data_IF_227035427929
#
_entry.id   IF_227035427929
#
_cell.length_a   1.000
_cell.length_b   1.000
_cell.length_c   1.000
_cell.angle_alpha   90.00
_cell.angle_beta   90.00
_cell.angle_gamma   90.00
#
_symmetry.space_group_name_H-M   'P 1'
#
loop_
_entity.id
_entity.type
_entity.pdbx_description
1 polymer ?
#
# COMPACT_ATOMS: atom_id res chain seq x y z
N UNK A 1 -4.77 20.18 20.81
CA UNK A 1 -4.01 18.80 20.35
C UNK A 1 -4.06 18.44 18.89
N UNK A 2 -2.73 19.01 17.98
CA UNK A 2 -2.52 18.20 17.48
C UNK A 2 -2.22 16.47 16.75
N UNK A 3 -3.61 16.07 15.51
CA UNK A 3 -3.36 14.63 15.40
C UNK A 3 -2.05 14.47 15.19
N UNK A 4 -1.63 13.25 15.77
CA UNK A 4 -0.44 12.65 15.44
C UNK A 4 -1.09 11.63 14.12
N UNK A 5 -0.93 11.87 12.53
CA UNK A 5 -1.17 10.51 12.04
C UNK A 5 0.33 9.07 11.72
N UNK A 6 -0.07 8.15 11.93
CA UNK A 6 0.94 6.87 12.55
C UNK A 6 0.87 6.34 11.04
N UNK A 7 -0.02 6.38 9.86
CA UNK A 7 -0.24 5.87 8.81
C UNK A 7 -0.99 6.21 7.77
N UNK A 8 -0.91 5.92 6.44
CA UNK A 8 -1.41 6.08 5.31
C UNK A 8 -2.49 4.90 5.12
N UNK A 9 -3.80 5.44 4.26
CA UNK A 9 -4.32 4.01 3.88
C UNK A 9 -4.05 4.59 2.68
N UNK A 10 -3.01 3.84 0.99
CA UNK A 10 -3.03 4.19 -0.39
C UNK A 10 -3.53 3.35 -1.34
N UNK A 11 -4.52 3.83 -2.43
CA UNK A 11 -5.27 3.06 -3.14
C UNK A 11 -4.04 2.84 -4.48
N UNK A 12 -4.03 1.70 -5.30
CA UNK A 12 -3.46 1.20 -5.85
C UNK A 12 -4.71 0.50 -7.28
N UNK A 13 -4.19 -0.13 -8.48
CA UNK A 13 -5.05 -0.45 -9.27
C UNK A 13 -5.22 -2.15 -8.46
N UNK A 14 -6.03 -3.06 -9.33
CA UNK A 14 -6.24 -3.96 -9.15
C UNK A 14 -5.26 -5.07 -10.11
N UNK A 15 -4.35 -6.03 -9.58
CA UNK A 15 -3.63 -7.08 -10.03
C UNK A 15 -3.76 -8.29 -9.82
N UNK A 16 -4.51 -8.57 -10.79
CA UNK A 16 -4.52 -10.49 -10.59
C UNK A 16 -3.18 -11.74 -10.00
N UNK A 17 -2.63 -11.07 -10.65
CA UNK A 17 -1.32 -11.54 -10.57
C UNK A 17 -0.19 -10.64 -9.41
N UNK A 18 -0.93 -10.51 -8.13
CA UNK A 18 -0.60 -9.92 -7.29
C UNK A 18 0.35 -9.11 -6.76
N UNK A 19 0.45 -8.24 -7.80
CA UNK A 19 1.42 -6.92 -8.19
C UNK A 19 2.80 -7.62 -7.93
N UNK A 20 2.55 -8.72 -8.27
CA UNK A 20 3.86 -9.07 -8.65
C UNK A 20 4.82 -9.70 -9.76
N UNK A 21 3.61 -9.29 -10.93
CA UNK A 21 4.27 -9.49 -12.74
C UNK A 21 2.99 -8.17 -12.85
N UNK A 22 3.16 -8.19 -14.62
CA UNK A 22 1.98 -7.18 -15.43
C UNK A 22 1.09 -7.66 -14.70
N UNK A 23 -0.12 -6.84 -15.08
CA UNK A 23 -1.41 -6.92 -14.47
C UNK A 23 -1.91 -7.44 -15.89
N UNK A 24 -2.73 -8.09 -15.75
CA UNK A 24 -3.66 -8.79 -16.85
C UNK A 24 -4.30 -7.70 -17.62
N UNK A 25 -4.64 -7.99 -19.26
CA UNK A 25 -5.33 -7.25 -20.02
C UNK A 25 -6.60 -6.89 -19.45
N UNK A 26 -7.63 -7.82 -18.87
CA UNK A 26 -8.53 -7.64 -18.28
C UNK A 26 -8.58 -6.80 -16.62
N UNK A 27 -7.45 -6.96 -16.16
CA UNK A 27 -7.38 -6.01 -14.97
C UNK A 27 -6.95 -4.80 -15.96
N UNK A 28 -5.86 -4.56 -16.76
CA UNK A 28 -5.56 -3.34 -17.25
C UNK A 28 -7.18 -2.16 -17.94
N UNK A 29 -7.80 -3.23 -18.48
CA UNK A 29 -9.20 -2.26 -19.07
C UNK A 29 -10.40 -1.96 -17.88
N UNK A 30 -10.39 -2.59 -16.68
CA UNK A 30 -11.88 -2.62 -15.76
C UNK A 30 -10.71 -1.69 -14.93
N UNK A 31 -9.41 -0.93 -14.56
CA UNK A 31 -8.95 -0.26 -14.07
C UNK A 31 -9.84 1.09 -13.88
N UNK A 32 -9.49 0.97 -12.23
CA UNK A 32 -10.52 2.15 -11.49
C UNK A 32 -9.14 3.43 -11.50
N UNK A 33 -8.42 3.27 -12.22
CA UNK A 33 -7.27 4.55 -12.09
C UNK A 33 -7.78 4.91 -13.83
N UNK A 34 -8.09 6.12 -14.19
CA UNK A 34 -7.61 6.75 -15.77
C UNK A 34 -6.80 5.87 -16.76
N UNK A 35 -5.83 6.54 -16.13
CA UNK A 35 -4.30 6.79 -16.92
C UNK A 35 -3.70 4.98 -16.85
N UNK A 36 -4.48 4.39 -16.19
CA UNK A 36 -3.91 2.76 -16.48
C UNK A 36 -4.98 2.13 -17.56
N UNK A 37 -6.17 2.27 -17.63
CA UNK A 37 -7.02 2.43 -18.87
C UNK A 37 -6.42 3.51 -19.86
N UNK A 38 -6.42 4.30 -19.81
CA UNK A 38 -5.63 4.74 -21.41
C UNK A 38 -4.63 4.78 -21.80
N UNK A 39 -4.04 4.04 -21.45
CA UNK A 39 -2.54 3.65 -21.53
C UNK A 39 -2.10 2.23 -21.56
N UNK A 40 -3.16 1.34 -20.77
CA UNK A 40 -2.80 -0.21 -20.81
C UNK A 40 -1.61 -1.02 -20.02
N UNK A 41 -0.85 0.78 -19.01
CA UNK A 41 0.39 0.27 -18.60
C UNK A 41 0.15 0.82 -17.04
N UNK A 42 0.35 -0.07 -15.98
CA UNK A 42 0.47 0.28 -14.69
C UNK A 42 1.92 0.17 -13.47
N UNK A 43 2.03 0.89 -13.30
CA UNK A 43 3.52 1.27 -12.77
C UNK A 43 3.72 0.41 -11.06
N UNK A 44 2.26 0.21 -10.59
CA UNK A 44 2.16 -0.87 -9.60
C UNK A 44 2.00 -2.09 -9.37
N UNK A 45 2.42 -2.54 -10.63
CA UNK A 45 2.59 -3.71 -11.08
C UNK A 45 3.67 -4.80 -10.33
N UNK A 46 4.29 -3.90 -9.62
CA UNK A 46 5.17 -4.62 -9.06
C UNK A 46 5.25 -4.58 -7.03
N UNK A 47 4.15 -3.21 -7.03
CA UNK A 47 4.57 -3.29 -5.64
C UNK A 47 4.68 -4.18 -4.59
N UNK A 48 4.46 -5.94 -4.78
CA UNK A 48 4.80 -6.73 -3.80
C UNK A 48 5.47 -7.54 -4.41
N UNK A 49 6.31 -7.54 -5.34
CA UNK A 49 7.48 -8.23 -6.36
C UNK A 49 8.92 -8.13 -5.81
N UNK A 50 8.89 -8.12 -4.22
CA UNK A 50 10.07 -7.22 -3.47
C UNK A 50 10.65 -8.77 -3.09
N UNK A 51 10.25 -10.19 -3.39
CA UNK A 51 11.14 -11.64 -2.98
C UNK A 51 11.10 -11.64 -4.81
N UNK A 52 11.51 -11.19 -5.84
CA UNK A 52 11.11 -11.41 -7.20
C UNK A 52 12.86 -10.66 -7.66
N UNK A 53 12.71 -9.34 -7.69
CA UNK A 53 13.32 -8.25 -8.28
C UNK A 53 14.13 -7.75 -7.01
N UNK A 54 15.62 -7.51 -7.58
CA UNK A 54 16.45 -6.96 -5.89
C UNK A 54 15.85 -5.69 -5.47
N UNK A 55 16.37 -5.47 -4.96
CA UNK A 55 16.63 -4.49 -4.11
C UNK A 55 17.84 -3.49 -4.75
N UNK A 56 17.61 -2.08 -4.30
CA UNK A 56 18.40 -1.07 -4.84
C UNK A 56 20.00 -1.15 -4.03
N UNK A 57 20.61 -0.61 -3.96
CA UNK A 57 22.49 -0.31 -3.59
C UNK A 57 22.33 -0.07 -2.10
N UNK A 58 21.24 0.20 -1.27
CA UNK A 58 20.98 0.29 -0.36
C UNK A 58 19.97 -0.33 0.58
N UNK A 59 19.89 -1.28 -0.10
CA UNK A 59 18.51 -2.63 -0.03
C UNK A 59 17.36 -2.41 0.29
N UNK A 60 16.95 -0.83 -0.42
CA UNK A 60 15.55 -1.01 -0.63
C UNK A 60 15.04 -1.25 -1.19
N UNK A 61 13.33 -2.03 -1.60
CA UNK A 61 12.27 -1.75 -2.16
C UNK A 61 11.56 -1.11 -2.75
N UNK A 62 11.57 -0.68 -3.78
CA UNK A 62 10.54 0.16 -4.29
C UNK A 62 9.25 0.38 -5.14
N UNK A 63 8.14 0.56 -4.63
CA UNK A 63 6.43 0.32 -5.10
C UNK A 63 6.35 2.27 -5.62
N UNK A 64 5.27 2.18 -6.06
CA UNK A 64 4.47 3.44 -6.83
C UNK A 64 3.10 3.01 -5.99
N UNK A 65 2.50 4.87 -5.24
CA UNK A 65 2.22 5.02 -4.83
C UNK A 65 1.48 6.05 -5.62
N UNK A 66 0.26 5.81 -6.74
CA UNK A 66 -0.19 7.02 -7.89
C UNK A 66 -0.24 8.02 -7.79
N UNK A 67 -1.00 8.46 -6.25
CA UNK A 67 -2.06 9.69 -5.54
C UNK A 67 -0.55 10.31 -4.71
N UNK A 68 0.55 9.79 -4.63
CA UNK A 68 1.43 10.51 -4.30
C UNK A 68 2.63 11.05 -5.59
N UNK A 69 2.45 10.61 -6.55
CA UNK A 69 3.37 11.34 -7.52
C UNK A 69 3.19 12.31 -7.82
N UNK A 70 1.85 13.41 -8.02
CA UNK A 70 1.85 14.68 -8.45
C UNK A 70 2.02 15.18 -7.02
N UNK A 71 1.59 15.44 -5.92
CA UNK A 71 1.98 15.62 -4.52
C UNK A 71 2.18 14.53 -3.21
N UNK A 72 3.04 14.49 -3.15
CA UNK A 72 4.29 13.69 -2.04
C UNK A 72 3.43 13.97 -0.61
N UNK A 73 3.57 13.26 0.02
CA UNK A 73 2.69 13.70 1.20
C UNK A 73 3.38 14.82 2.01
N UNK A 74 2.40 15.31 3.05
CA UNK A 74 2.98 16.57 3.80
C UNK A 74 4.09 15.96 5.03
N UNK A 75 4.98 17.13 4.96
CA UNK A 75 6.04 16.69 5.37
C UNK A 75 5.97 16.59 6.95
N UNK A 76 4.97 17.31 7.63
CA UNK A 76 4.54 17.61 9.25
C UNK A 76 3.57 16.35 9.24
N UNK A 77 2.90 16.28 8.67
CA UNK A 77 1.60 15.26 8.34
C UNK A 77 2.09 13.78 8.63
N UNK A 78 3.21 13.56 8.07
CA UNK A 78 3.75 12.24 7.56
C UNK A 78 4.96 12.41 8.74
N UNK A 79 5.35 12.99 9.03
CA UNK A 79 6.88 13.21 9.99
C UNK A 79 6.46 11.64 11.10
N UNK A 80 5.44 11.37 11.61
CA UNK A 80 5.34 10.11 12.54
C UNK A 80 4.59 8.84 11.86
N UNK A 81 4.47 8.79 10.52
CA UNK A 81 4.08 7.36 9.37
C UNK A 81 4.92 6.52 9.58
N UNK A 82 4.46 5.50 9.99
CA UNK A 82 5.19 4.20 10.52
C UNK A 82 5.01 3.28 9.44
N UNK A 83 3.34 3.15 8.18
CA UNK A 83 3.01 2.05 7.99
C UNK A 83 2.21 3.04 6.65
N UNK A 84 2.11 2.43 5.26
CA UNK A 84 1.56 2.44 3.92
C UNK A 84 0.74 1.10 4.11
N UNK A 85 -0.73 1.33 4.60
CA UNK A 85 -2.13 0.16 4.26
C UNK A 85 -2.08 0.36 2.76
N UNK A 86 -2.17 -0.32 1.59
CA UNK A 86 -2.01 -0.65 0.43
C UNK A 86 -3.15 -1.37 0.10
N UNK A 87 -4.69 -0.27 -0.32
CA UNK A 87 -5.58 -1.00 -0.75
C UNK A 87 -6.24 -0.92 -2.19
N UNK A 88 -6.60 -1.94 -3.26
CA UNK A 88 -6.96 -2.19 -3.84
C UNK A 88 -8.03 -2.69 -4.19
N UNK A 89 -9.38 -1.71 -5.36
CA UNK A 89 -10.80 -2.34 -6.11
C UNK A 89 -10.63 -3.29 -6.54
N UNK A 90 -11.16 -4.38 -6.35
CA UNK A 90 -11.08 -6.15 -7.25
C UNK A 90 -12.55 -5.50 -8.11
N UNK A 91 -11.71 -5.85 -9.44
CA UNK A 91 -12.60 -5.03 -10.84
C UNK A 91 -13.92 -6.17 -10.91
N UNK A 92 -13.83 -7.39 -10.46
CA UNK A 92 -15.11 -8.56 -10.68
C UNK A 92 -16.08 -8.47 -9.33
N UNK A 93 -15.43 -8.02 -8.17
CA UNK A 93 -16.58 -8.19 -7.69
C UNK A 93 -16.74 -6.47 -6.64
N UNK A 94 -15.83 -5.83 -7.37
CA UNK A 94 -16.38 -4.49 -7.06
C UNK A 94 -16.09 -3.94 -5.16
N UNK A 95 -15.45 -4.43 -4.74
CA UNK A 95 -14.80 -4.79 -3.21
C UNK A 95 -13.95 -3.52 -3.24
N UNK A 96 -13.31 -2.71 -2.25
CA UNK A 96 -11.99 -2.92 -1.78
C UNK A 96 -11.46 -3.65 -0.52
N UNK A 97 -10.34 -4.12 -1.26
CA UNK A 97 -9.55 -4.45 -0.05
C UNK A 97 -8.60 -4.09 0.52
N UNK A 98 -8.15 -4.34 1.42
CA UNK A 98 -6.46 -3.74 2.04
C UNK A 98 -5.81 -5.47 1.92
N UNK A 99 -4.72 -5.13 0.54
CA UNK A 99 -4.20 -6.12 0.08
C UNK A 99 -2.81 -6.86 1.11
N UNK A 100 -2.13 -5.45 1.28
CA UNK A 100 -0.68 -5.68 1.92
C UNK A 100 -0.44 -4.27 2.02
N UNK A 101 0.80 -3.82 2.86
CA UNK A 101 1.50 -2.68 3.19
C UNK A 101 2.86 -2.65 3.24
N UNK A 102 3.72 -1.54 2.85
CA UNK A 102 5.19 -1.11 3.39
C UNK A 102 5.07 -0.31 4.76
N UNK A 103 5.70 -1.14 6.06
CA UNK A 103 6.12 -0.69 7.12
C UNK A 103 7.51 0.23 7.04
N UNK A 104 7.68 1.12 8.08
CA UNK A 104 8.90 2.01 8.05
C UNK A 104 8.91 2.70 6.55
N UNK A 105 8.24 3.31 6.16
CA UNK A 105 8.35 3.56 4.62
C UNK A 105 9.17 5.11 4.61
N UNK A 106 9.80 5.16 3.58
CA UNK A 106 10.88 6.18 2.87
C UNK A 106 10.18 6.93 1.92
N UNK A 107 9.43 8.14 1.57
CA UNK A 107 8.58 8.80 0.67
C UNK A 107 9.87 9.28 -0.23
N UNK A 108 10.33 9.07 -1.12
CA UNK A 108 11.12 9.94 -2.11
C UNK A 108 10.48 9.09 -3.63
N UNK A 109 10.95 10.39 -4.43
CA UNK A 109 10.25 9.94 -5.80
C UNK A 109 11.64 9.55 -6.57
N UNK A 110 10.93 8.98 -7.50
CA UNK A 110 12.31 8.05 -8.56
C UNK A 110 11.98 7.35 -9.92
N UNK A 111 12.64 7.69 -10.99
CA UNK A 111 12.52 6.51 -12.12
C UNK A 111 13.25 6.34 -12.00
N UNK A 112 12.87 4.51 -12.22
CA UNK A 112 14.18 3.13 -12.81
C UNK A 112 13.55 2.88 -14.21
N UNK A 113 14.86 2.25 -14.49
CA UNK A 113 14.44 0.92 -15.86
C UNK A 113 13.66 0.27 -15.06
N UNK A 114 12.57 -0.27 -15.90
CA UNK A 114 11.94 -1.54 -15.81
C UNK A 114 12.57 -2.76 -15.38
N UNK A 115 12.22 -3.94 -14.60
CA UNK A 115 12.90 -4.83 -13.90
C UNK A 115 12.59 -6.09 -15.11
N UNK A 116 11.63 -6.00 -15.90
CA UNK A 116 10.34 -6.47 -16.42
C UNK A 116 11.09 -6.34 -18.28
N UNK A 117 11.91 -7.14 -18.63
CA UNK A 117 12.09 -7.10 -20.55
C UNK A 117 10.96 -6.64 -21.19
N UNK A 118 9.91 -7.22 -21.05
CA UNK A 118 8.52 -6.85 -21.88
C UNK A 118 8.13 -5.56 -21.70
N UNK A 119 8.34 -4.80 -20.54
CA UNK A 119 7.75 -3.35 -20.14
C UNK A 119 8.82 -2.53 -20.20
N UNK A 120 8.83 -1.51 -21.40
CA UNK A 120 10.25 -0.98 -22.22
C UNK A 120 9.84 0.34 -21.95
N UNK A 121 8.72 0.93 -20.85
CA UNK A 121 8.68 1.85 -19.97
C UNK A 121 9.49 2.22 -18.27
N UNK A 122 10.15 3.09 -18.38
CA UNK A 122 10.96 2.90 -16.87
C UNK A 122 9.67 3.44 -15.86
N UNK A 123 9.75 2.53 -14.63
CA UNK A 123 9.25 2.91 -13.36
C UNK A 123 8.76 3.87 -13.05
N UNK A 124 7.74 4.90 -12.88
CA UNK A 124 7.69 5.64 -12.06
C UNK A 124 7.21 5.13 -10.50
N UNK A 125 8.34 5.44 -9.45
CA UNK A 125 7.98 5.16 -7.82
C UNK A 125 8.52 6.04 -6.85
N UNK A 126 7.33 6.02 -5.90
CA UNK A 126 7.66 6.89 -5.14
C UNK A 126 7.76 6.66 -3.53
N UNK A 127 7.37 5.52 -3.00
CA UNK A 127 7.62 4.87 -1.47
C UNK A 127 8.86 3.53 -1.78
N UNK A 128 9.70 3.36 -0.65
CA UNK A 128 10.45 2.34 -0.43
C UNK A 128 10.04 1.92 1.26
N UNK A 129 10.60 0.91 0.65
CA UNK A 129 10.83 0.06 2.49
C UNK A 129 11.76 -1.26 2.38
N UNK A 130 12.77 -1.73 3.18
CA UNK A 130 13.44 -3.13 3.18
C UNK A 130 12.36 -3.57 3.18
N UNK A 131 12.98 -5.17 1.97
CA UNK A 131 12.13 -6.16 1.94
C UNK A 131 11.03 -6.70 2.90
N UNK A 132 12.12 -7.11 4.12
CA UNK A 132 10.90 -7.69 5.56
C UNK A 132 10.05 -6.22 6.02
N UNK A 133 10.32 -5.08 5.37
CA UNK A 133 9.42 -4.38 5.93
C UNK A 133 8.00 -4.47 5.04
N UNK A 134 8.16 -5.11 3.75
CA UNK A 134 6.66 -5.07 2.89
C UNK A 134 5.93 -6.28 3.12
N UNK A 135 4.85 -6.61 2.92
CA UNK A 135 4.33 -7.45 2.92
C UNK A 135 2.85 -7.26 2.40
N UNK A 136 2.34 -8.63 1.60
CA UNK A 136 1.28 -9.17 1.08
C UNK A 136 0.52 -9.99 1.58
N UNK A 137 -0.45 -9.51 2.15
CA UNK A 137 -1.35 -10.65 2.63
C UNK A 137 -2.05 -11.98 1.95
N UNK A 138 -2.30 -13.31 2.64
CA UNK A 138 -2.74 -13.92 2.01
C UNK A 138 -4.46 -13.99 1.86
N UNK A 139 -5.04 -13.81 3.00
CA UNK A 139 -6.37 -12.93 3.56
C UNK A 139 -6.21 -11.70 3.52
N UNK A 140 -7.23 -10.85 2.24
CA UNK A 140 -6.75 -9.73 2.18
C UNK A 140 -8.29 -9.17 2.92
N UNK A 141 -8.12 -7.97 3.89
CA UNK A 141 -9.33 -7.27 4.85
C UNK A 141 -10.15 -6.58 3.36
N UNK A 142 -11.46 -7.21 3.66
CA UNK A 142 -12.41 -6.64 2.63
C UNK A 142 -13.41 -5.29 3.20
N UNK A 143 -12.92 -3.87 2.69
CA UNK A 143 -13.63 -3.12 3.38
C UNK A 143 -14.69 -2.21 3.06
N UNK A 144 -15.13 -2.86 2.12
CA UNK A 144 -16.70 -2.57 1.66
C UNK A 144 -18.06 -3.47 2.21
N UNK A 145 -17.39 -4.42 2.84
CA UNK A 145 -17.92 -5.40 3.01
C UNK A 145 -18.17 -5.33 4.83
N UNK A 146 -16.94 -5.04 5.32
CA UNK A 146 -16.55 -4.95 6.72
C UNK A 146 -17.78 -3.99 7.38
N UNK A 147 -18.91 -4.56 8.58
CA UNK A 147 -19.46 -3.69 9.54
C UNK A 147 -18.68 -2.60 9.94
N UNK A 148 -17.45 -2.60 9.96
CA UNK A 148 -16.42 -1.67 11.08
C UNK A 148 -15.95 -0.66 10.41
N UNK A 149 -16.20 -0.57 9.02
CA UNK A 149 -15.11 0.40 7.89
C UNK A 149 -15.11 1.38 8.20
N UNK A 150 -15.81 2.35 9.10
CA UNK A 150 -15.78 3.73 9.96
C UNK A 150 -14.68 3.81 11.33
N UNK A 151 -14.33 2.42 11.59
CA UNK A 151 -13.23 2.25 12.30
C UNK A 151 -12.16 1.98 12.08
N UNK A 152 -11.80 1.66 10.56
CA UNK A 152 -10.56 1.77 10.05
C UNK A 152 -10.13 3.15 9.74
N UNK A 153 -11.13 4.10 9.30
CA UNK A 153 -10.61 5.22 8.96
C UNK A 153 -10.43 6.84 10.30
N UNK A 154 -10.06 7.88 9.96
CA UNK A 154 -10.62 9.06 11.03
C UNK A 154 -11.94 9.08 10.94
N UNK A 155 -12.23 9.68 11.96
CA UNK A 155 -14.00 10.15 11.86
C UNK A 155 -14.38 11.25 10.81
N UNK A 156 -15.15 11.19 10.05
CA UNK A 156 -15.72 12.25 9.01
C UNK A 156 -14.78 11.97 7.86
N UNK A 157 -13.61 10.67 7.35
CA UNK A 157 -13.10 10.36 6.62
C UNK A 157 -13.90 9.47 5.38
N UNK A 158 -13.90 9.36 3.87
CA UNK A 158 -14.59 8.64 3.32
C UNK A 158 -13.39 7.38 2.24
N UNK A 159 -13.54 6.52 2.10
CA UNK A 159 -12.92 5.81 1.50
C UNK A 159 -13.01 6.34 -0.23
N UNK A 160 -11.77 7.64 -0.73
CA UNK A 160 -11.58 7.88 -1.48
C UNK A 160 -11.17 6.76 -2.52
N UNK A 161 -11.88 6.63 -4.14
CA UNK A 161 -11.68 5.84 -4.77
C UNK A 161 -10.27 5.75 -5.04
N UNK A 162 -9.28 6.94 -5.63
CA UNK A 162 -8.06 6.57 -6.13
C UNK A 162 -7.09 7.89 -5.07
N UNK A 163 -7.71 8.06 -3.86
CA UNK A 163 -6.97 9.13 -2.69
C UNK A 163 -6.13 8.38 -1.74
N UNK A 164 -6.25 8.68 -1.06
CA UNK A 164 -4.83 8.36 0.20
C UNK A 164 -5.74 8.83 1.48
N UNK A 165 -5.54 8.40 2.89
CA UNK A 165 -6.67 8.85 3.93
C UNK A 165 -5.05 9.00 4.81
N UNK A 166 -4.77 9.70 5.63
CA UNK A 166 -4.10 9.80 7.13
C UNK A 166 -4.73 9.20 8.39
N UNK A 167 -4.30 8.06 8.82
CA UNK A 167 -4.20 7.66 9.75
C UNK A 167 -3.71 7.88 11.08
N UNK A 168 -4.76 7.80 12.16
CA UNK A 168 -4.44 8.02 13.41
C UNK A 168 -4.42 6.68 13.83
N UNK A 169 -3.44 6.76 15.17
CA UNK A 169 -3.08 5.46 16.07
C UNK A 169 -4.01 4.46 15.91
N UNK A 170 -5.56 4.81 16.51
CA UNK A 170 -6.31 3.68 16.88
C UNK A 170 -6.56 2.82 15.10
N UNK A 171 -7.05 4.18 14.26
CA UNK A 171 -7.33 3.62 13.18
C UNK A 171 -5.97 2.36 12.63
N UNK A 172 -4.68 2.68 12.56
CA UNK A 172 -3.34 1.49 12.30
C UNK A 172 -3.38 0.21 13.09
N UNK A 173 -4.01 0.28 14.73
CA UNK A 173 -4.29 -1.04 15.68
C UNK A 173 -5.41 -1.65 15.50
N UNK A 174 -6.44 -0.86 14.40
CA UNK A 174 -7.18 -1.95 14.45
C UNK A 174 -7.09 -2.67 13.16
N UNK A 175 -6.41 -1.74 11.85
CA UNK A 175 -5.82 -2.90 10.85
C UNK A 175 -5.20 -3.61 11.31
N UNK A 176 -4.01 -3.48 12.22
CA UNK A 176 -2.85 -4.77 12.07
C UNK A 176 -4.20 -5.44 12.81
N UNK A 177 -4.93 -5.59 14.02
CA UNK A 177 -5.56 -6.48 13.99
C UNK A 177 -6.81 -7.15 13.56
N UNK A 178 -7.64 -6.52 12.46
CA UNK A 178 -8.06 -7.44 11.63
C UNK A 178 -7.08 -7.77 10.55
N UNK A 179 -6.28 -7.31 10.27
CA UNK A 179 -4.75 -8.58 9.39
C UNK A 179 -4.67 -9.57 10.13
N UNK A 180 -3.96 -9.49 11.38
CA UNK A 180 -4.33 -10.49 12.31
C UNK A 180 -5.03 -11.48 12.95
N UNK A 181 -5.76 -11.19 13.04
CA UNK A 181 -7.39 -12.11 12.72
C UNK A 181 -7.04 -12.81 11.19
N UNK A 182 -7.78 -12.13 10.19
CA UNK A 182 -7.56 -12.78 9.03
C UNK A 182 -6.44 -14.08 8.52
N UNK A 183 -5.44 -13.78 9.22
CA UNK A 183 -3.93 -14.40 9.23
C UNK A 183 -3.46 -14.77 10.54
N UNK A 184 -3.85 -15.63 11.11
CA UNK A 184 -3.40 -16.06 12.41
C UNK A 184 -1.51 -16.53 12.01
N UNK A 185 -1.64 -17.36 11.60
CA UNK A 185 -0.09 -18.31 11.59
C UNK A 185 0.69 -17.41 10.34
N UNK A 186 0.65 -15.86 10.02
CA UNK A 186 1.36 -14.84 9.27
C UNK A 186 2.23 -14.41 10.30
N UNK A 187 3.53 -15.55 10.61
CA UNK A 187 4.88 -14.72 11.00
C UNK A 187 5.41 -13.50 10.68
N UNK A 188 5.35 -13.02 9.18
CA UNK A 188 5.88 -12.04 8.93
C UNK A 188 5.31 -10.92 9.07
N UNK A 189 3.67 -10.94 9.36
CA UNK A 189 2.32 -10.43 9.81
C UNK A 189 3.08 -9.80 11.37
N UNK A 190 3.42 -10.81 11.97
CA UNK A 190 3.12 -10.88 13.33
C UNK A 190 4.31 -10.20 13.66
N UNK A 191 5.47 -10.93 13.01
CA UNK A 191 6.66 -9.92 13.44
C UNK A 191 7.30 -8.28 13.15
N UNK A 192 6.25 -7.77 12.22
CA UNK A 192 6.03 -6.61 11.47
C UNK A 192 5.22 -5.88 12.34
N UNK A 193 4.37 -6.22 12.62
CA UNK A 193 3.22 -5.75 13.92
C UNK A 193 3.86 -5.29 15.32
N UNK A 194 4.39 -6.31 15.55
CA UNK A 194 5.43 -5.92 17.41
C UNK A 194 6.26 -4.95 17.02
N UNK A 195 7.08 -4.63 15.73
CA UNK A 195 7.98 -3.69 15.84
C UNK A 195 7.20 -2.35 15.30
N UNK A 196 6.04 -2.54 14.45
CA UNK A 196 5.26 -1.12 14.62
C UNK A 196 4.71 -0.62 16.09
N UNK A 197 3.94 -1.33 16.80
CA UNK A 197 3.40 -1.14 17.89
C UNK A 197 4.70 -0.50 18.67
N UNK A 198 5.63 -1.04 18.71
CA UNK A 198 6.99 -0.61 19.50
C UNK A 198 7.49 1.02 19.45
N UNK A 199 7.58 0.63 17.61
CA UNK A 199 7.97 2.34 16.99
C UNK A 199 6.37 3.44 17.60
N UNK A 200 5.39 3.14 17.24
CA UNK A 200 4.45 4.04 17.38
C UNK A 200 4.15 4.37 19.43
N UNK A 201 4.34 3.55 19.99
CA UNK A 201 4.49 3.71 21.21
C UNK A 201 5.51 4.68 21.75
N UNK A 202 7.35 4.23 21.16
CA UNK A 202 8.14 5.20 21.63
C UNK A 202 7.61 6.95 21.01
N UNK A 203 6.93 7.03 19.70
CA UNK A 203 7.04 8.19 19.56
C UNK A 203 5.64 8.93 20.09
N UNK A 204 4.67 8.32 20.99
CA UNK A 204 3.90 9.17 21.91
C UNK A 204 4.51 10.22 22.24
#
# INVERSE_FOLDING_TARGET
MTVKNFGILASIDWNSNKWQDIATDKDLSHSNFGYVVDTGLTFTSLNFAHNIFPVDDKGYYWGLLPQLWSKMPDKEKAKFVEVVFIKSQNWEDKQNYIVGFYSFPIFERTIKPSPLPSFKTDFELNVKAYPNDIHLLENYINLTSNPDLKKYLPKDKELGKQGYNYLTKDNVFKILDAMSKLNPEDRTLSGIKLRLIKSIEMKR
#
